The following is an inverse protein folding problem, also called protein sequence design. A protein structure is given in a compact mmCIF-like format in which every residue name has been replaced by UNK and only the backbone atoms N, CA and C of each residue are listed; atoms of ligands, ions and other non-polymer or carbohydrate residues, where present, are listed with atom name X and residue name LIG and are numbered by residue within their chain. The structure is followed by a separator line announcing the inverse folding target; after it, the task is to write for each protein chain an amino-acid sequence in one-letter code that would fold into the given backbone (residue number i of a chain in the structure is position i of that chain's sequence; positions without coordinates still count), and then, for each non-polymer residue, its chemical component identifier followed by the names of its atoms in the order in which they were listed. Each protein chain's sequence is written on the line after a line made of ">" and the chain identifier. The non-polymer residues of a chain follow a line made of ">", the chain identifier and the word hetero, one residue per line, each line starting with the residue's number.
data_IF_570429850848
#
_entry.id   IF_570429850848
#
_cell.length_a   1.000
_cell.length_b   1.000
_cell.length_c   1.000
_cell.angle_alpha   90.00
_cell.angle_beta   90.00
_cell.angle_gamma   90.00
#
_symmetry.space_group_name_H-M   'P 1'
#
loop_
_entity.id
_entity.type
_entity.pdbx_description
1 polymer ?
#
# COMPACT_ATOMS: atom_id res chain seq x y z
N UNK A 1 -42.73 14.34 -31.80
CA UNK A 1 -41.74 12.96 -32.08
C UNK A 1 -40.49 13.41 -32.72
N UNK A 2 -41.16 13.19 -34.03
CA UNK A 2 -39.91 13.33 -35.48
C UNK A 2 -39.19 14.16 -34.95
N UNK A 3 -40.01 15.44 -35.08
CA UNK A 3 -38.80 16.95 -34.34
C UNK A 3 -37.59 16.87 -33.26
N UNK A 4 -38.21 15.80 -32.70
CA UNK A 4 -37.05 15.62 -31.13
C UNK A 4 -36.16 14.63 -32.02
N UNK A 5 -36.71 13.69 -32.56
CA UNK A 5 -35.37 13.06 -32.68
C UNK A 5 -34.27 13.31 -34.13
N UNK A 6 -34.70 14.40 -34.92
CA UNK A 6 -34.43 14.78 -35.96
C UNK A 6 -33.39 16.14 -34.99
N UNK A 7 -33.39 16.33 -34.31
CA UNK A 7 -32.91 17.48 -33.25
C UNK A 7 -31.12 16.66 -32.77
N UNK A 8 -31.85 16.03 -31.54
CA UNK A 8 -31.05 14.19 -31.31
C UNK A 8 -30.17 13.94 -32.38
N UNK A 9 -30.52 13.80 -33.49
CA UNK A 9 -29.13 12.99 -34.76
C UNK A 9 -28.26 14.37 -34.93
N UNK A 10 -29.22 15.90 -35.30
CA UNK A 10 -27.94 16.51 -35.65
C UNK A 10 -27.14 16.91 -34.75
N UNK A 11 -27.41 16.35 -33.24
CA UNK A 11 -26.77 16.99 -31.84
C UNK A 11 -25.60 15.87 -32.01
N UNK A 12 -26.02 14.50 -32.19
CA UNK A 12 -25.29 13.22 -31.90
C UNK A 12 -24.20 13.00 -33.30
N UNK A 13 -24.41 14.04 -34.59
CA UNK A 13 -23.68 14.24 -35.50
C UNK A 13 -22.84 15.07 -35.18
N UNK A 14 -22.95 16.10 -34.79
CA UNK A 14 -21.98 17.58 -34.51
C UNK A 14 -21.40 16.95 -33.29
N UNK A 15 -21.90 16.00 -32.06
CA UNK A 15 -20.76 15.71 -31.43
C UNK A 15 -20.02 14.28 -31.12
N UNK A 16 -20.15 13.78 -32.21
CA UNK A 16 -19.32 12.24 -32.56
C UNK A 16 -17.92 12.97 -33.38
N UNK A 17 -17.44 13.16 -33.81
CA UNK A 17 -16.37 13.88 -34.08
C UNK A 17 -15.37 14.06 -33.08
N UNK A 18 -16.27 14.71 -31.83
CA UNK A 18 -15.48 15.52 -30.95
C UNK A 18 -15.26 14.20 -29.28
N UNK A 19 -15.88 12.82 -29.70
CA UNK A 19 -15.90 11.91 -28.93
C UNK A 19 -14.22 11.61 -28.43
N UNK A 20 -13.11 11.23 -29.72
CA UNK A 20 -12.26 10.94 -29.26
C UNK A 20 -11.14 12.25 -28.15
N UNK A 21 -11.67 12.92 -28.54
CA UNK A 21 -11.09 14.23 -27.91
C UNK A 21 -11.94 14.53 -26.24
N UNK A 22 -13.12 13.91 -26.36
CA UNK A 22 -13.72 14.15 -24.89
C UNK A 22 -13.30 13.01 -23.70
N UNK A 23 -13.10 11.69 -24.84
CA UNK A 23 -12.25 10.88 -23.74
C UNK A 23 -11.21 10.77 -23.27
N UNK A 24 -10.13 11.21 -24.09
CA UNK A 24 -8.68 12.02 -23.95
C UNK A 24 -8.73 13.05 -22.78
N UNK A 25 -9.75 13.85 -22.74
CA UNK A 25 -9.90 14.70 -21.30
C UNK A 25 -9.99 13.99 -20.55
N UNK A 26 -11.28 13.22 -20.52
CA UNK A 26 -11.39 12.34 -19.54
C UNK A 26 -10.02 11.33 -18.59
N UNK A 27 -9.70 10.56 -19.27
CA UNK A 27 -8.33 9.69 -19.29
C UNK A 27 -6.89 10.89 -18.73
N UNK A 28 -7.54 12.07 -19.00
CA UNK A 28 -6.22 13.20 -18.60
C UNK A 28 -6.58 13.38 -16.82
N UNK A 29 -8.13 13.76 -16.94
CA UNK A 29 -8.89 13.96 -15.63
C UNK A 29 -8.26 12.85 -14.57
N UNK A 30 -8.75 12.09 -14.74
CA UNK A 30 -8.54 10.72 -13.96
C UNK A 30 -7.08 10.65 -13.34
N UNK A 31 -5.69 11.22 -14.30
CA UNK A 31 -4.82 11.22 -13.98
C UNK A 31 -4.58 11.97 -12.99
N UNK A 32 -5.38 12.93 -13.01
CA UNK A 32 -4.75 14.69 -12.09
C UNK A 32 -5.40 14.10 -11.03
N UNK A 33 -6.46 13.52 -11.00
CA UNK A 33 -7.02 13.28 -9.99
C UNK A 33 -6.57 12.44 -8.94
N UNK A 34 -6.43 11.10 -9.70
CA UNK A 34 -5.19 10.07 -8.93
C UNK A 34 -3.89 10.66 -8.14
N UNK A 35 -3.02 11.75 -9.26
CA UNK A 35 -2.09 12.25 -8.41
C UNK A 35 -2.07 13.38 -7.25
N UNK A 36 -3.31 14.18 -7.03
CA UNK A 36 -4.17 15.32 -6.27
C UNK A 36 -4.25 14.11 -4.86
N UNK A 37 -4.75 12.85 -5.21
CA UNK A 37 -5.28 11.93 -3.95
C UNK A 37 -3.74 11.77 -3.34
N UNK A 38 -3.02 11.07 -4.27
CA UNK A 38 -1.75 10.82 -3.69
C UNK A 38 -0.69 11.86 -3.26
N UNK A 39 -0.75 13.27 -3.63
CA UNK A 39 -0.34 14.51 -3.04
C UNK A 39 -0.90 14.96 -1.62
N UNK A 40 -2.21 14.16 -1.72
CA UNK A 40 -3.34 15.13 0.07
C UNK A 40 -2.88 13.85 0.59
N UNK A 41 -3.17 12.23 0.03
CA UNK A 41 -2.58 11.58 1.35
C UNK A 41 -1.10 11.62 2.10
N UNK A 42 -0.12 12.55 1.39
CA UNK A 42 1.17 12.25 1.39
C UNK A 42 1.40 14.04 2.69
N UNK A 43 0.56 14.59 2.41
CA UNK A 43 0.53 15.90 3.06
C UNK A 43 -0.30 15.53 4.68
N UNK A 44 -1.54 14.62 4.85
CA UNK A 44 -2.13 14.12 5.56
C UNK A 44 -1.01 13.21 6.30
N UNK A 45 -0.08 12.38 5.91
CA UNK A 45 0.95 11.35 6.29
C UNK A 45 1.70 11.86 6.73
N UNK A 46 2.27 13.14 6.78
CA UNK A 46 3.93 13.27 6.17
C UNK A 46 4.74 12.75 5.31
N UNK A 47 4.12 11.97 4.39
CA UNK A 47 4.59 10.77 3.38
C UNK A 47 5.56 11.48 2.73
N UNK A 48 6.75 10.74 2.46
CA UNK A 48 7.89 11.20 1.30
C UNK A 48 8.06 10.04 0.11
N UNK A 49 8.49 10.36 -0.76
CA UNK A 49 9.04 9.55 -1.80
C UNK A 49 10.19 9.33 -1.11
N UNK A 50 10.42 8.06 -1.01
CA UNK A 50 11.98 7.31 -0.68
C UNK A 50 12.79 6.96 -1.78
N UNK A 51 14.51 6.87 -1.07
CA UNK A 51 15.27 6.49 -2.04
C UNK A 51 14.71 4.88 -2.29
N UNK A 52 14.82 4.32 -3.83
CA UNK A 52 14.64 3.44 -4.21
C UNK A 52 15.81 2.61 -4.69
N UNK A 53 16.30 1.45 -4.26
CA UNK A 53 17.16 0.34 -4.33
C UNK A 53 16.94 -0.32 -5.59
N UNK A 54 17.74 -0.39 -6.36
CA UNK A 54 18.02 -1.93 -7.57
C UNK A 54 18.80 -2.69 -6.47
N UNK A 55 18.47 -3.33 -5.16
CA UNK A 55 18.88 -4.21 -4.44
C UNK A 55 17.94 -4.76 -3.30
N UNK A 56 17.90 -5.77 -2.58
CA UNK A 56 17.23 -6.14 -1.58
C UNK A 56 18.14 -5.80 -0.38
N UNK A 57 16.57 -4.19 0.08
CA UNK A 57 17.28 -3.58 0.87
C UNK A 57 16.00 -3.16 1.70
N UNK A 58 15.80 -3.02 3.07
CA UNK A 58 15.18 -2.77 4.02
C UNK A 58 16.20 -1.67 4.75
N UNK A 59 16.09 -0.60 4.81
CA UNK A 59 17.08 0.65 5.60
C UNK A 59 16.00 1.80 6.23
N UNK A 60 15.09 1.24 6.81
CA UNK A 60 13.88 2.15 7.23
C UNK A 60 14.41 2.91 8.58
N UNK A 61 14.00 4.59 8.13
CA UNK A 61 14.11 5.14 9.60
C UNK A 61 12.67 6.11 9.36
N UNK A 62 12.62 5.88 11.15
CA UNK A 62 10.74 6.20 11.25
C UNK A 62 10.12 6.55 10.73
N UNK A 63 9.75 4.87 10.01
CA UNK A 63 8.80 4.56 9.72
C UNK A 63 7.10 4.12 9.88
N UNK A 64 6.41 5.09 10.18
CA UNK A 64 5.08 5.14 10.39
C UNK A 64 3.48 4.42 9.95
N UNK A 65 3.03 3.71 10.46
CA UNK A 65 1.61 3.21 10.01
C UNK A 65 0.53 4.27 9.62
N UNK A 66 0.30 4.32 8.19
CA UNK A 66 -0.57 5.25 8.25
C UNK A 66 -1.49 5.53 8.60
N UNK A 67 -2.48 4.49 8.59
CA UNK A 67 -4.09 4.37 8.86
C UNK A 67 -3.85 4.50 10.81
N UNK A 68 -2.74 3.82 11.04
CA UNK A 68 -2.69 3.52 12.85
C UNK A 68 -3.03 5.39 13.39
N UNK A 69 -1.48 6.21 12.10
CA UNK A 69 -0.77 7.43 12.50
C UNK A 69 -2.36 8.48 12.29
N UNK A 70 -3.51 8.12 11.16
CA UNK A 70 -4.35 9.01 10.97
C UNK A 70 -5.22 8.63 11.97
N UNK A 71 -5.37 7.18 12.42
CA UNK A 71 -6.72 7.00 13.86
C UNK A 71 -6.06 7.30 15.06
N UNK A 72 -4.85 7.50 15.53
CA UNK A 72 -4.34 8.21 16.40
C UNK A 72 -4.43 9.63 16.84
N UNK A 73 -4.53 9.83 15.66
CA UNK A 73 -4.30 11.59 15.65
C UNK A 73 -5.83 12.06 16.00
N UNK A 74 -6.73 11.45 15.70
CA UNK A 74 -8.08 11.76 16.10
C UNK A 74 -8.12 11.63 17.77
N UNK A 75 -7.22 10.86 18.49
CA UNK A 75 -7.06 10.96 19.88
C UNK A 75 -6.09 11.83 20.53
N UNK A 76 -5.32 12.77 19.90
CA UNK A 76 -4.54 13.02 20.25
C UNK A 76 -2.83 12.68 20.51
N UNK A 77 -3.14 10.72 20.07
CA UNK A 77 -1.86 10.25 20.29
C UNK A 77 -1.34 10.43 19.00
N UNK A 78 0.15 10.08 19.59
CA UNK A 78 0.91 9.58 18.27
C UNK A 78 1.77 8.16 18.26
N UNK A 79 1.69 7.53 17.13
CA UNK A 79 2.34 6.57 16.50
C UNK A 79 4.00 6.08 17.37
N UNK A 80 4.24 4.86 17.58
CA UNK A 80 6.08 4.66 18.27
C UNK A 80 6.39 4.82 16.60
N UNK A 81 7.56 5.19 16.07
CA UNK A 81 7.80 4.92 14.68
C UNK A 81 8.70 3.98 14.71
N UNK A 82 8.81 2.82 13.60
CA UNK A 82 9.61 1.62 13.15
C UNK A 82 10.83 2.23 12.48
N UNK A 83 12.14 1.80 13.40
CA UNK A 83 13.47 1.73 12.47
C UNK A 83 13.76 0.00 11.94
N UNK A 84 14.16 -0.38 11.31
CA UNK A 84 14.17 -1.66 10.68
C UNK A 84 15.36 -1.33 9.61
N UNK A 85 16.63 -2.44 9.68
CA UNK A 85 17.49 -2.53 8.87
C UNK A 85 17.58 -4.19 8.68
N UNK A 86 17.39 -4.59 6.97
CA UNK A 86 17.66 -5.65 6.09
C UNK A 86 18.69 -5.16 4.96
N UNK A 87 19.67 -6.53 5.21
CA UNK A 87 20.04 -6.36 3.73
C UNK A 87 20.85 -7.95 3.25
N UNK A 88 21.92 -7.78 2.51
CA UNK A 88 22.48 -9.00 1.97
C UNK A 88 22.54 -9.84 2.67
N UNK A 89 23.81 -9.60 4.01
CA UNK A 89 24.18 -10.02 5.04
C UNK A 89 22.74 -10.71 5.87
N UNK A 90 21.93 -9.65 6.52
CA UNK A 90 21.11 -9.94 7.51
C UNK A 90 19.92 -9.95 6.99
N UNK A 91 19.08 -11.35 6.65
CA UNK A 91 17.88 -11.64 5.92
C UNK A 91 16.66 -11.57 6.88
N UNK A 92 17.08 -12.36 8.05
CA UNK A 92 15.99 -12.46 8.65
C UNK A 92 15.77 -12.00 9.98
N UNK A 93 14.99 -11.19 10.46
CA UNK A 93 14.68 -10.28 11.68
C UNK A 93 13.35 -11.10 12.37
N UNK A 94 13.72 -11.45 13.68
CA UNK A 94 12.94 -11.94 14.42
C UNK A 94 12.53 -11.06 15.43
N UNK A 95 11.09 -11.05 15.12
CA UNK A 95 10.46 -10.04 16.78
C UNK A 95 10.23 -10.38 17.56
N UNK A 96 10.29 -10.26 19.07
CA UNK A 96 9.73 -10.91 20.53
C UNK A 96 9.48 -9.92 21.15
N UNK A 97 8.30 -10.24 21.71
CA UNK A 97 8.33 -9.29 23.26
C UNK A 97 6.49 -9.74 23.49
N UNK A 98 6.02 -9.06 24.35
CA UNK A 98 4.51 -9.25 24.96
C UNK A 98 3.82 -9.37 23.98
N UNK A 99 2.81 -9.73 24.51
CA UNK A 99 1.28 -9.81 22.75
C UNK A 99 0.74 -8.37 22.78
N UNK A 100 0.50 -7.51 23.92
CA UNK A 100 0.47 -5.81 23.27
C UNK A 100 1.69 -4.98 23.11
N UNK A 101 2.46 -5.85 22.55
CA UNK A 101 3.80 -5.22 22.44
C UNK A 101 4.05 -4.80 21.16
N UNK A 102 3.15 -4.72 20.01
CA UNK A 102 2.90 -4.26 19.24
C UNK A 102 3.81 -4.50 18.13
N UNK A 103 4.33 -6.16 18.13
CA UNK A 103 4.34 -7.24 17.23
C UNK A 103 3.97 -7.69 15.96
N UNK A 104 2.74 -7.67 16.02
CA UNK A 104 1.86 -7.82 14.52
C UNK A 104 1.14 -6.09 14.05
N UNK A 105 1.47 -5.40 14.78
CA UNK A 105 1.10 -3.76 14.17
C UNK A 105 2.88 -3.62 13.06
N UNK A 106 4.33 -4.12 14.09
CA UNK A 106 5.13 -4.02 13.23
C UNK A 106 5.01 -4.47 11.84
N UNK A 107 4.88 -5.60 11.93
CA UNK A 107 4.62 -6.74 10.77
C UNK A 107 3.56 -5.91 9.22
N UNK A 108 2.81 -5.62 9.91
CA UNK A 108 1.96 -5.04 9.33
C UNK A 108 2.16 -3.60 8.62
N UNK A 109 2.85 -2.87 8.90
CA UNK A 109 3.93 -1.75 8.92
C UNK A 109 4.79 -2.16 7.92
N UNK A 110 5.34 -3.31 8.04
CA UNK A 110 6.33 -3.35 7.21
C UNK A 110 5.91 -4.05 5.84
N UNK A 111 4.97 -4.77 5.65
CA UNK A 111 4.11 -5.21 4.60
C UNK A 111 3.22 -4.18 3.85
N UNK A 112 2.65 -3.78 4.28
CA UNK A 112 1.86 -2.42 3.83
C UNK A 112 2.60 -1.32 3.38
N UNK A 113 3.81 -0.52 4.41
CA UNK A 113 4.26 0.67 3.60
C UNK A 113 5.43 -0.09 2.29
N UNK A 114 6.09 -1.67 2.35
CA UNK A 114 6.28 -1.92 0.99
C UNK A 114 5.17 -2.03 -0.41
N UNK A 115 4.39 -2.32 0.02
CA UNK A 115 3.17 -2.49 -1.01
C UNK A 115 3.21 -1.12 -1.44
N UNK A 116 2.53 -0.12 -0.72
CA UNK A 116 2.56 1.43 -0.99
C UNK A 116 3.67 1.65 -1.95
N UNK A 117 4.95 1.32 -1.37
CA UNK A 117 5.87 2.03 -2.38
C UNK A 117 6.48 1.12 -3.93
N UNK A 118 5.66 0.29 -4.12
CA UNK A 118 6.05 -0.60 -5.18
C UNK A 118 4.73 -0.15 -6.08
N UNK A 119 3.14 -0.11 -4.99
CA UNK A 119 2.14 0.84 -6.20
C UNK A 119 2.65 2.43 -6.19
N UNK A 120 4.23 2.40 -6.30
CA UNK A 120 4.33 4.05 -6.70
C UNK A 120 3.76 5.47 -5.60
N UNK A 121 2.81 4.83 -3.87
CA UNK A 121 2.33 5.93 -3.28
C UNK A 121 3.69 6.24 -2.72
N UNK A 122 3.85 7.63 -1.97
CA UNK A 122 4.34 8.58 -0.99
C UNK A 122 4.25 7.84 0.22
N UNK A 123 5.39 7.32 1.14
CA UNK A 123 4.89 6.57 2.66
C UNK A 123 5.77 7.32 3.64
N UNK A 124 4.68 7.56 5.16
CA UNK A 124 5.45 8.26 6.09
C UNK A 124 6.95 7.52 6.61
N UNK A 125 7.79 8.23 6.59
CA UNK A 125 9.43 7.83 6.82
C UNK A 125 10.43 8.73 6.71
N UNK A 126 11.24 8.82 7.37
CA UNK A 126 12.61 9.37 7.40
C UNK A 126 12.88 9.49 5.98
N UNK A 127 13.23 10.91 5.34
CA UNK A 127 14.20 10.69 3.67
C UNK A 127 15.54 9.86 3.67
N UNK A 128 16.55 9.80 4.76
CA UNK A 128 17.01 8.66 4.94
C UNK A 128 17.26 7.80 4.87
N UNK A 129 15.88 6.97 4.69
CA UNK A 129 15.28 5.79 4.32
C UNK A 129 15.57 5.31 2.97
N UNK A 130 15.84 3.87 2.84
CA UNK A 130 16.35 3.19 1.63
C UNK A 130 15.40 1.71 1.34
N UNK A 131 14.93 1.82 0.12
CA UNK A 131 13.66 0.72 0.17
C UNK A 131 14.34 -0.22 -1.04
N UNK A 132 14.29 -1.54 -1.03
CA UNK A 132 14.75 -2.16 -1.70
C UNK A 132 13.20 -2.24 -2.76
N UNK A 133 13.01 -3.05 -4.14
CA UNK A 133 12.37 -3.55 -4.48
C UNK A 133 12.57 -5.03 -4.29
N UNK A 134 10.89 -5.75 -4.28
CA UNK A 134 10.98 -6.85 -4.62
C UNK A 134 10.13 -7.36 -5.54
N UNK A 135 10.47 -9.05 -5.78
CA UNK A 135 9.21 -9.56 -6.54
C UNK A 135 8.00 -10.12 -6.24
N UNK A 136 8.06 -10.41 -4.77
CA UNK A 136 6.92 -11.10 -4.07
C UNK A 136 7.05 -10.40 -2.90
N UNK A 137 5.72 -10.25 -2.56
CA UNK A 137 5.58 -9.90 -0.75
C UNK A 137 4.52 -11.06 -0.35
N UNK A 138 4.49 -11.77 0.49
CA UNK A 138 3.99 -12.76 1.60
C UNK A 138 3.97 -11.93 2.33
N UNK A 139 2.63 -12.18 3.27
CA UNK A 139 2.18 -11.91 4.74
C UNK A 139 1.16 -12.79 5.15
N UNK A 140 1.51 -13.68 6.58
CA UNK A 140 0.75 -14.30 7.25
C UNK A 140 0.55 -13.81 8.31
N UNK A 141 -0.43 -13.33 8.75
CA UNK A 141 -1.06 -12.76 9.82
C UNK A 141 -2.30 -13.43 10.50
N UNK A 142 -1.80 -14.64 11.46
CA UNK A 142 -2.88 -15.50 12.59
C UNK A 142 -3.67 -14.72 13.22
N UNK A 143 -5.23 -14.49 13.32
CA UNK A 143 -5.77 -14.13 14.94
C UNK A 143 -5.72 -14.92 15.76
N UNK A 144 -4.91 -14.85 17.08
CA UNK A 144 -5.24 -15.70 18.37
C UNK A 144 -6.51 -15.24 19.39
N UNK A 145 -7.63 -15.41 18.29
CA UNK A 145 -8.55 -15.11 18.88
C UNK A 145 -9.48 -16.19 18.99
N UNK A 146 -9.43 -17.79 18.86
CA UNK A 146 -10.36 -18.78 19.41
C UNK A 146 -9.54 -19.94 19.20
N UNK A 147 -9.50 -21.06 20.68
CA UNK A 147 -9.17 -21.91 20.61
C UNK A 147 -9.36 -23.11 19.70
N UNK A 148 -10.81 -22.79 18.77
CA UNK A 148 -11.60 -23.72 18.36
C UNK A 148 -11.25 -23.42 16.57
N UNK A 149 -10.94 -22.60 16.39
CA UNK A 149 -10.09 -21.85 15.01
C UNK A 149 -8.31 -22.13 15.50
N UNK A 150 -7.54 -22.86 16.13
CA UNK A 150 -6.26 -22.66 16.19
C UNK A 150 -5.83 -24.29 15.12
N UNK A 151 -6.84 -24.74 14.79
CA UNK A 151 -6.77 -25.71 13.54
C UNK A 151 -6.51 -25.61 12.47
N UNK A 152 -7.81 -24.91 12.19
CA UNK A 152 -8.16 -24.19 11.00
C UNK A 152 -7.29 -23.31 10.58
N UNK A 153 -6.49 -22.69 11.54
CA UNK A 153 -5.68 -21.19 11.14
C UNK A 153 -4.14 -21.99 11.08
N UNK A 154 -3.80 -23.10 11.93
CA UNK A 154 -2.36 -24.22 11.77
C UNK A 154 -2.12 -24.22 10.26
N UNK A 155 -3.72 -25.23 9.43
CA UNK A 155 -3.48 -25.46 8.38
C UNK A 155 -3.79 -24.64 7.30
N UNK A 156 -3.98 -23.32 7.78
CA UNK A 156 -4.19 -22.01 6.69
C UNK A 156 -2.77 -21.82 6.86
N UNK A 157 -2.15 -21.32 7.94
CA UNK A 157 -0.55 -21.50 7.71
C UNK A 157 0.25 -22.21 6.85
N UNK A 158 0.61 -23.94 6.98
CA UNK A 158 0.99 -24.49 6.49
C UNK A 158 0.56 -24.48 5.38
N UNK A 159 -0.97 -23.91 4.27
CA UNK A 159 -1.05 -23.72 3.08
C UNK A 159 -0.28 -22.61 2.88
N UNK A 160 -0.57 -21.47 3.48
CA UNK A 160 0.24 -20.71 3.05
C UNK A 160 1.65 -20.45 2.95
N UNK A 161 2.55 -21.20 3.52
CA UNK A 161 4.15 -21.67 3.45
C UNK A 161 4.17 -22.53 2.73
N UNK A 162 3.17 -23.38 2.01
CA UNK A 162 3.72 -24.34 0.48
C UNK A 162 3.66 -23.17 -0.34
N UNK A 163 2.83 -22.17 -0.70
CA UNK A 163 2.56 -21.16 -1.33
C UNK A 163 4.12 -20.17 -1.73
N UNK A 164 4.16 -19.90 -0.54
CA UNK A 164 5.65 -19.24 -0.60
C UNK A 164 6.81 -20.14 -1.01
N UNK A 165 6.81 -21.04 -0.17
CA UNK A 165 8.19 -22.01 -0.51
C UNK A 165 7.82 -22.05 -2.53
N UNK A 166 6.69 -22.77 -2.76
CA UNK A 166 6.75 -22.61 -4.11
C UNK A 166 6.82 -21.00 -4.81
N UNK A 167 6.47 -19.88 -4.97
CA UNK A 167 6.77 -19.18 -5.34
C UNK A 167 8.41 -18.30 -5.24
N UNK A 168 8.92 -18.71 -4.10
CA UNK A 168 10.46 -18.27 -4.26
C UNK A 168 11.14 -18.79 -5.36
N UNK A 169 11.38 -18.44 -6.15
CA UNK A 169 12.55 -19.17 -7.09
C UNK A 169 13.61 -17.96 -7.15
#
# INVERSE_FOLDING_TARGET
>A
RREIIRILTDFSITVRPQVPAILQSYEFLAEIDFIRAKAQFAIQTNAIKPSLENKQVLDWRTAIHPLLQLSLAKHNKKVVPLDIELNYKQRILIISGPNAGGKSVCLKTVGLLQYMVQCGMPVPMHERSHIGIFSNIFIDIGDEQSIEDDLSTYSSHLTNMKIMMKSCN
#
